data_IF_631646899282
#
_entry.id   IF_631646899282
#
_cell.length_a   1.000
_cell.length_b   1.000
_cell.length_c   1.000
_cell.angle_alpha   90.00
_cell.angle_beta   90.00
_cell.angle_gamma   90.00
#
_symmetry.space_group_name_H-M   'P 1'
#
loop_
_entity.id
_entity.type
_entity.pdbx_description
1 polymer ?
#
# COMPACT_ATOMS: atom_id res chain seq x y z
N UNK A 1 21.23 20.66 -74.11
CA UNK A 1 22.19 20.28 -72.73
C UNK A 1 21.25 20.37 -71.21
N UNK A 2 20.97 19.39 -70.78
CA UNK A 2 19.97 19.56 -69.23
C UNK A 2 20.73 19.59 -68.39
N UNK A 3 20.12 20.64 -67.57
CA UNK A 3 20.46 20.53 -65.78
C UNK A 3 19.02 20.49 -65.47
N UNK A 4 19.16 19.43 -64.32
CA UNK A 4 17.87 18.90 -63.32
C UNK A 4 17.91 19.49 -62.11
N UNK A 5 16.46 19.69 -62.06
CA UNK A 5 15.87 20.29 -61.21
C UNK A 5 16.27 19.81 -59.58
N UNK A 6 17.22 20.16 -58.72
CA UNK A 6 17.57 20.06 -57.58
C UNK A 6 16.80 20.79 -56.86
N UNK A 7 15.25 19.67 -56.35
CA UNK A 7 14.44 20.67 -55.37
C UNK A 7 13.34 19.68 -54.92
N UNK A 8 13.48 18.39 -55.22
CA UNK A 8 12.56 17.29 -54.71
C UNK A 8 12.83 16.46 -53.53
N UNK A 9 13.94 16.79 -53.14
CA UNK A 9 14.87 15.80 -51.77
C UNK A 9 14.52 16.14 -50.77
N UNK A 10 14.38 17.24 -50.42
CA UNK A 10 14.37 17.35 -49.30
C UNK A 10 12.98 17.29 -48.36
N UNK A 11 12.15 17.26 -48.95
CA UNK A 11 10.55 17.09 -48.32
C UNK A 11 9.97 15.56 -47.49
N UNK A 12 10.77 14.16 -48.30
CA UNK A 12 10.66 13.37 -47.88
C UNK A 12 11.60 12.77 -46.83
N UNK A 13 12.44 13.26 -46.74
CA UNK A 13 13.31 12.95 -45.29
C UNK A 13 12.58 13.64 -43.85
N UNK A 14 11.76 14.39 -44.04
CA UNK A 14 11.13 15.04 -42.77
C UNK A 14 9.48 14.32 -42.34
N UNK A 15 9.23 13.82 -43.48
CA UNK A 15 7.65 13.01 -43.47
C UNK A 15 7.64 11.75 -42.70
N UNK A 16 9.01 11.52 -42.78
CA UNK A 16 9.45 9.62 -42.39
C UNK A 16 9.69 9.70 -41.05
N UNK A 17 9.67 11.08 -40.20
CA UNK A 17 10.05 10.89 -38.58
C UNK A 17 8.99 10.97 -37.83
N UNK A 18 7.64 11.04 -38.51
CA UNK A 18 6.46 11.14 -37.42
C UNK A 18 5.75 10.08 -37.50
N UNK A 19 5.92 8.96 -37.19
CA UNK A 19 5.32 7.87 -37.13
C UNK A 19 6.14 6.78 -36.21
N UNK A 20 6.32 6.93 -35.30
CA UNK A 20 6.50 6.23 -34.02
C UNK A 20 6.69 6.85 -32.66
N UNK A 21 5.48 7.07 -32.18
CA UNK A 21 5.72 7.44 -30.45
C UNK A 21 4.12 7.28 -30.25
N UNK A 22 2.96 6.24 -30.87
CA UNK A 22 1.58 5.78 -30.18
C UNK A 22 1.87 4.57 -29.27
N UNK A 23 3.15 4.28 -29.10
CA UNK A 23 3.50 2.61 -28.20
C UNK A 23 3.56 2.68 -27.33
N UNK A 24 3.51 3.51 -26.46
CA UNK A 24 3.44 3.55 -24.65
C UNK A 24 2.43 3.32 -24.45
N UNK A 25 1.76 2.26 -24.21
CA UNK A 25 0.88 1.53 -23.19
C UNK A 25 0.75 2.12 -21.96
N UNK A 26 -0.01 3.33 -22.04
CA UNK A 26 -0.60 3.68 -20.74
C UNK A 26 -0.23 2.96 -19.25
N UNK A 27 -0.37 3.66 -18.16
CA UNK A 27 0.14 2.70 -17.14
C UNK A 27 -1.14 1.81 -16.73
N UNK A 28 -0.90 0.47 -15.93
CA UNK A 28 -1.70 -0.26 -15.95
C UNK A 28 -3.18 0.18 -14.75
N UNK A 29 -2.93 1.31 -14.29
CA UNK A 29 -4.00 1.85 -13.62
C UNK A 29 -4.51 3.01 -14.70
N UNK A 30 -5.55 3.01 -15.70
CA UNK A 30 -5.87 3.97 -16.27
C UNK A 30 -7.18 4.55 -15.31
N UNK A 31 -7.96 3.72 -14.94
CA UNK A 31 -9.07 4.38 -14.22
C UNK A 31 -8.56 5.24 -12.53
N UNK A 32 -9.54 5.99 -12.22
CA UNK A 32 -9.09 6.79 -11.14
C UNK A 32 -9.74 5.69 -10.26
N UNK A 33 -8.98 5.27 -8.83
CA UNK A 33 -9.67 4.87 -7.77
C UNK A 33 -10.84 5.40 -7.43
N UNK A 34 -10.82 6.49 -7.32
CA UNK A 34 -12.14 7.45 -7.33
C UNK A 34 -13.51 7.24 -7.92
N UNK A 35 -13.12 6.43 -8.93
CA UNK A 35 -13.98 5.81 -9.45
C UNK A 35 -15.28 5.91 -8.92
N UNK A 36 -16.94 5.95 -9.34
CA UNK A 36 -17.81 5.89 -8.76
C UNK A 36 -18.22 4.62 -8.34
N UNK A 37 -17.74 3.37 -8.92
CA UNK A 37 -18.47 2.04 -8.29
C UNK A 37 -16.65 1.40 -7.43
N UNK A 38 -16.25 2.45 -7.05
CA UNK A 38 -15.10 2.01 -5.88
C UNK A 38 -15.02 2.80 -4.91
N UNK A 39 -14.97 4.19 -5.46
CA UNK A 39 -14.48 5.33 -4.04
C UNK A 39 -13.67 5.40 -3.12
N UNK A 40 -12.80 4.47 -3.99
CA UNK A 40 -11.91 4.71 -2.68
C UNK A 40 -11.84 5.19 -1.19
N UNK A 41 -11.57 6.97 -1.93
CA UNK A 41 -11.41 7.91 -0.81
C UNK A 41 -12.21 7.86 0.17
N UNK A 42 -13.65 7.66 -0.28
CA UNK A 42 -14.66 8.09 0.60
C UNK A 42 -15.90 7.30 0.43
N UNK A 43 -15.79 5.70 0.09
CA UNK A 43 -17.06 5.41 0.31
C UNK A 43 -16.51 4.53 1.72
N UNK A 44 -17.83 3.44 2.11
CA UNK A 44 -17.84 2.94 3.44
C UNK A 44 -16.90 1.71 2.89
N UNK A 45 -16.40 1.42 4.11
CA UNK A 45 -15.11 -0.03 4.44
C UNK A 45 -16.27 -1.15 5.24
N UNK A 46 -15.60 -1.93 4.74
CA UNK A 46 -16.33 -3.57 5.11
C UNK A 46 -15.06 -4.43 5.56
N UNK A 47 -13.94 -4.10 5.22
CA UNK A 47 -13.26 -4.99 5.89
C UNK A 47 -12.61 -5.26 7.46
N UNK A 48 -11.64 -6.21 8.00
CA UNK A 48 -11.34 -6.15 8.49
C UNK A 48 -11.15 -5.69 9.87
N UNK A 49 -10.31 -5.12 9.53
CA UNK A 49 -9.62 -3.33 10.33
C UNK A 49 -10.78 -2.28 10.57
N UNK A 50 -11.79 -2.37 9.93
CA UNK A 50 -12.52 -1.44 9.73
C UNK A 50 -13.66 -2.10 11.01
N UNK A 51 -13.70 -3.59 11.11
CA UNK A 51 -14.74 -4.08 12.15
C UNK A 51 -14.14 -4.37 13.79
N UNK A 52 -12.54 -4.51 13.14
CA UNK A 52 -11.62 -4.50 14.83
C UNK A 52 -11.67 -3.15 15.08
N UNK A 53 -11.12 -2.02 13.99
CA UNK A 53 -11.33 -0.34 15.05
C UNK A 53 -12.78 -0.33 15.65
N UNK A 54 -13.88 0.01 15.15
CA UNK A 54 -15.17 -0.36 15.63
C UNK A 54 -15.37 -0.82 17.01
N UNK A 55 -14.97 -2.00 17.21
CA UNK A 55 -15.19 -3.03 18.53
C UNK A 55 -14.29 -2.77 19.40
N UNK A 56 -13.09 -1.60 18.73
CA UNK A 56 -12.20 -1.38 19.80
C UNK A 56 -12.81 0.12 20.78
N UNK A 57 -12.86 0.55 19.50
CA UNK A 57 -13.35 1.97 20.16
C UNK A 57 -15.38 1.74 20.80
N UNK A 58 -15.68 1.02 20.81
CA UNK A 58 -17.32 0.86 21.63
C UNK A 58 -16.66 0.10 22.88
N UNK A 59 -15.14 -0.55 23.15
CA UNK A 59 -14.71 -1.33 24.49
C UNK A 59 -15.12 -2.75 24.44
N UNK A 60 -15.77 -3.13 23.18
CA UNK A 60 -16.37 -4.85 23.13
C UNK A 60 -14.93 -6.05 22.80
N UNK A 61 -13.84 -5.27 22.62
CA UNK A 61 -12.61 -5.47 22.77
C UNK A 61 -11.56 -4.50 22.74
N UNK A 62 -10.49 -5.16 23.99
CA UNK A 62 -9.11 -4.47 23.94
C UNK A 62 -7.81 -4.82 23.70
N UNK A 63 -6.55 -3.35 22.77
CA UNK A 63 -5.77 -4.37 22.34
C UNK A 63 -4.45 -4.34 23.24
N UNK A 64 -4.31 -5.09 24.09
CA UNK A 64 -2.93 -5.01 25.17
C UNK A 64 -1.52 -4.66 24.53
N UNK A 65 -1.57 -3.94 25.28
CA UNK A 65 0.17 -3.12 24.71
C UNK A 65 1.35 -3.83 25.24
N UNK A 66 2.30 -4.37 25.15
CA UNK A 66 3.62 -4.68 25.64
C UNK A 66 5.04 -4.07 24.88
N UNK A 67 5.78 -3.51 26.11
CA UNK A 67 6.88 -2.28 25.74
C UNK A 67 7.49 -2.76 24.47
N UNK A 68 7.51 -3.88 24.22
CA UNK A 68 8.61 -4.62 23.12
C UNK A 68 8.07 -4.41 21.76
N UNK A 69 6.70 -4.82 21.93
CA UNK A 69 6.11 -5.10 20.32
C UNK A 69 4.92 -4.59 20.33
N UNK A 70 4.96 -3.37 21.25
CA UNK A 70 3.33 -2.72 21.26
C UNK A 70 1.95 -3.25 21.37
N UNK A 71 1.14 -3.09 20.10
CA UNK A 71 -0.05 -3.46 19.98
C UNK A 71 0.17 -5.17 19.44
N UNK A 72 1.69 -5.14 18.63
CA UNK A 72 1.32 -6.44 17.32
C UNK A 72 0.61 -7.74 17.66
N UNK A 73 1.17 -8.17 18.98
CA UNK A 73 0.62 -10.09 19.53
C UNK A 73 -0.99 -9.50 19.56
N UNK A 74 -1.36 -8.40 20.05
CA UNK A 74 -2.95 -7.82 20.61
C UNK A 74 -3.80 -8.09 19.45
N UNK A 75 -3.15 -7.21 18.16
CA UNK A 75 -3.84 -6.81 16.46
C UNK A 75 -3.53 -8.49 16.11
N UNK A 76 -2.58 -9.32 15.83
CA UNK A 76 -2.94 -10.52 14.99
C UNK A 76 -3.55 -11.90 15.67
N UNK A 77 -3.64 -11.30 16.75
CA UNK A 77 -4.64 -12.34 17.75
C UNK A 77 -6.25 -12.14 17.57
N UNK A 78 -6.48 -10.59 17.47
CA UNK A 78 -7.78 -10.20 16.61
C UNK A 78 -7.77 -10.28 15.73
N UNK A 79 -7.18 -10.42 14.90
CA UNK A 79 -7.16 -11.06 13.34
C UNK A 79 -6.74 -12.09 12.86
N UNK A 80 -6.79 -13.23 13.63
CA UNK A 80 -6.46 -14.34 13.50
C UNK A 80 -5.04 -14.49 12.73
N UNK A 81 -4.07 -13.54 12.64
CA UNK A 81 -2.99 -13.75 11.77
C UNK A 81 -1.83 -14.38 12.29
N UNK A 82 -1.50 -15.97 11.77
CA UNK A 82 -0.32 -17.00 12.41
C UNK A 82 1.18 -15.97 12.44
N UNK A 83 1.61 -15.95 13.93
CA UNK A 83 2.73 -15.22 14.12
C UNK A 83 3.62 -16.13 13.23
N UNK A 84 3.48 -17.72 12.68
CA UNK A 84 4.34 -18.55 11.74
C UNK A 84 4.40 -17.53 10.40
N UNK A 85 3.43 -17.21 9.82
CA UNK A 85 3.14 -16.41 8.89
C UNK A 85 4.37 -15.30 8.74
N UNK A 86 5.04 -15.11 9.33
CA UNK A 86 6.67 -13.96 9.20
C UNK A 86 7.29 -14.00 7.96
N UNK A 87 7.67 -12.71 7.23
CA UNK A 87 8.37 -13.08 6.80
C UNK A 87 9.02 -11.46 6.79
N UNK A 88 10.66 -11.84 6.78
CA UNK A 88 11.54 -10.35 7.06
C UNK A 88 11.71 -9.65 5.49
N UNK A 89 11.35 -8.18 6.01
CA UNK A 89 11.93 -7.23 4.56
C UNK A 89 13.29 -6.51 5.05
N UNK A 90 14.44 -6.63 4.36
CA UNK A 90 15.45 -5.70 4.50
C UNK A 90 15.77 -4.62 3.48
N UNK A 91 14.67 -4.60 2.50
CA UNK A 91 14.77 -3.08 1.62
C UNK A 91 13.76 -1.98 2.46
N UNK A 92 14.51 -0.83 2.15
CA UNK A 92 14.53 0.31 2.53
C UNK A 92 12.71 0.85 2.38
N UNK A 93 12.48 0.42 1.60
CA UNK A 93 10.45 1.08 0.63
C UNK A 93 9.42 0.86 1.33
N UNK A 94 10.01 1.49 3.08
CA UNK A 94 8.72 1.28 3.63
C UNK A 94 8.32 3.05 4.06
N UNK A 95 7.16 3.36 4.26
CA UNK A 95 6.95 4.89 5.29
C UNK A 95 7.64 4.96 6.09
N UNK A 96 8.13 3.71 7.02
CA UNK A 96 9.01 3.45 7.92
C UNK A 96 10.62 3.22 7.95
N UNK A 97 10.83 3.88 6.53
CA UNK A 97 12.57 3.65 6.25
C UNK A 97 13.52 4.06 7.02
N UNK A 98 12.91 5.03 7.57
CA UNK A 98 14.30 5.50 8.71
C UNK A 98 14.69 4.66 9.99
N UNK A 99 13.67 3.49 10.01
CA UNK A 99 14.00 2.39 11.12
C UNK A 99 14.22 1.07 10.79
N UNK A 100 14.23 0.99 9.11
CA UNK A 100 14.66 -0.39 8.72
C UNK A 100 16.03 -0.28 8.23
N UNK A 101 16.71 -1.72 8.74
CA UNK A 101 18.26 -1.54 7.90
C UNK A 101 18.17 -3.40 7.92
N UNK A 102 19.35 -3.52 7.68
CA UNK A 102 19.89 -4.89 7.00
C UNK A 102 19.72 -5.62 9.01
N UNK A 103 20.53 -5.01 9.73
CA UNK A 103 20.15 -5.54 11.25
C UNK A 103 19.05 -4.91 11.67
N UNK A 104 18.28 -4.21 11.53
CA UNK A 104 16.69 -4.15 12.17
C UNK A 104 15.50 -4.08 10.79
N UNK A 105 15.19 -5.05 9.78
CA UNK A 105 14.40 -5.17 9.12
C UNK A 105 13.42 -5.53 9.32
N UNK A 106 12.09 -4.96 8.74
CA UNK A 106 10.79 -5.04 8.58
C UNK A 106 10.57 -6.50 8.93
N UNK A 107 9.76 -6.86 9.82
CA UNK A 107 8.48 -8.30 9.91
C UNK A 107 7.32 -7.65 9.17
N UNK A 108 6.63 -9.09 8.55
CA UNK A 108 5.28 -8.72 7.85
C UNK A 108 4.99 -10.15 7.80
N UNK A 109 3.72 -10.12 8.76
CA UNK A 109 2.68 -11.25 9.05
C UNK A 109 1.22 -11.35 8.49
N UNK A 110 1.17 -12.01 8.02
CA UNK A 110 -0.16 -12.26 7.25
C UNK A 110 -1.57 -13.46 7.63
N UNK A 111 -2.39 -13.22 7.13
CA UNK A 111 -3.08 -14.53 6.61
C UNK A 111 -3.64 -14.00 4.92
N UNK A 112 -4.93 -14.79 4.60
CA UNK A 112 -5.77 -14.74 3.11
C UNK A 112 -6.22 -12.86 3.24
N UNK A 113 -6.72 -12.43 3.97
CA UNK A 113 -7.04 -10.82 4.24
C UNK A 113 -6.22 -9.81 4.69
N UNK A 114 -5.68 -9.76 5.62
CA UNK A 114 -4.87 -8.96 5.83
C UNK A 114 -3.24 -9.26 6.07
N UNK A 115 -2.09 -8.21 6.06
CA UNK A 115 -1.00 -7.69 6.22
C UNK A 115 -0.75 -6.99 7.28
N UNK A 116 0.27 -7.33 8.41
CA UNK A 116 0.57 -7.00 9.00
C UNK A 116 2.14 -6.21 9.24
N UNK A 117 2.55 -5.21 9.08
CA UNK A 117 4.15 -4.62 8.89
C UNK A 117 4.19 -4.30 10.61
N UNK A 118 5.44 -4.31 10.78
CA UNK A 118 6.29 -4.30 12.09
C UNK A 118 7.34 -4.01 12.19
N UNK A 119 8.36 -3.18 12.40
CA UNK A 119 9.58 -2.93 13.05
C UNK A 119 10.09 -2.13 13.97
N UNK A 120 11.25 -3.14 14.83
CA UNK A 120 11.24 -2.71 15.55
C UNK A 120 11.62 -1.36 16.24
N UNK A 121 11.07 -0.90 17.16
CA UNK A 121 11.24 0.30 17.64
C UNK A 121 10.29 1.46 16.55
N UNK A 122 9.58 0.90 15.58
CA UNK A 122 9.05 1.83 14.84
C UNK A 122 7.92 2.40 15.92
N UNK A 123 7.26 3.43 15.20
CA UNK A 123 6.26 3.99 16.22
C UNK A 123 4.94 3.86 15.41
N UNK A 124 4.74 3.18 14.63
CA UNK A 124 3.30 2.76 13.77
C UNK A 124 3.76 0.77 13.45
N UNK A 125 2.32 0.11 13.76
CA UNK A 125 1.99 -0.82 12.59
C UNK A 125 1.51 -0.09 11.33
N UNK A 126 1.93 -0.45 10.72
CA UNK A 126 1.28 -0.48 9.31
C UNK A 126 0.66 -2.09 8.52
N UNK A 127 -0.71 -1.81 8.31
CA UNK A 127 -1.80 -2.44 7.94
C UNK A 127 -2.12 -2.60 6.49
N UNK A 128 -1.87 -3.90 5.84
CA UNK A 128 -3.18 -3.83 4.38
C UNK A 128 -4.12 -4.69 4.61
N UNK A 129 -5.12 -4.59 4.60
CA UNK A 129 -6.60 -5.08 4.66
C UNK A 129 -7.36 -5.51 3.21
N UNK A 130 -7.97 -6.35 3.14
CA UNK A 130 -8.62 -6.72 1.17
C UNK A 130 -10.27 -6.31 1.62
N UNK A 131 -10.45 -4.99 1.21
CA UNK A 131 -11.69 -5.04 0.95
C UNK A 131 -12.45 -5.78 -0.20
N UNK A 132 -13.81 -5.82 0.02
CA UNK A 132 -14.37 -6.67 -1.29
C UNK A 132 -15.09 -5.73 -2.29
N UNK A 133 -14.56 -4.17 -2.30
CA UNK A 133 -15.44 -3.13 -2.91
C UNK A 133 -14.03 -2.17 -3.13
N UNK A 134 -13.35 -1.64 -2.22
CA UNK A 134 -12.48 -0.77 -2.54
C UNK A 134 -11.22 -1.42 -3.02
N UNK A 135 -10.83 -2.87 -2.50
CA UNK A 135 -9.37 -4.01 -2.93
C UNK A 135 -8.61 -3.40 -1.61
N UNK A 136 -7.25 -2.95 -1.67
CA UNK A 136 -6.37 -2.86 -0.62
C UNK A 136 -6.47 -2.15 -0.03
N UNK A 137 -6.56 -1.84 1.18
CA UNK A 137 -6.74 -0.62 2.29
C UNK A 137 -5.33 -0.39 3.04
N UNK A 138 -5.14 0.14 3.75
CA UNK A 138 -3.99 0.90 3.86
C UNK A 138 -4.26 1.71 5.35
N UNK A 139 -3.84 1.03 6.57
CA UNK A 139 -4.05 1.69 8.04
C UNK A 139 -3.05 1.45 8.53
N UNK A 140 -2.47 2.52 9.79
CA UNK A 140 -2.16 2.28 10.73
C UNK A 140 -2.49 2.84 12.13
N UNK A 141 -1.59 1.81 13.13
CA UNK A 141 -1.70 2.05 14.32
C UNK A 141 -0.67 2.01 15.16
N UNK A 142 -0.64 3.74 15.97
CA UNK A 142 0.44 3.84 16.45
C UNK A 142 0.64 3.28 17.70
N UNK A 143 2.51 3.00 18.02
CA UNK A 143 2.65 1.95 19.12
C UNK A 143 3.09 2.75 20.36
N UNK A 144 1.81 3.60 20.65
CA UNK A 144 2.07 4.36 21.90
C UNK A 144 0.46 4.15 23.11
N UNK A 145 0.70 3.38 24.14
CA UNK A 145 -0.06 3.00 25.07
C UNK A 145 -1.40 3.80 25.00
N UNK A 146 -2.41 3.42 25.08
CA UNK A 146 -3.86 3.71 25.07
C UNK A 146 -5.11 3.37 25.49
N UNK A 147 -6.15 3.40 26.22
CA UNK A 147 -7.24 2.30 26.37
C UNK A 147 -7.94 2.00 25.34
N UNK A 148 -8.46 3.01 24.03
CA UNK A 148 -9.04 2.98 22.94
C UNK A 148 -8.37 3.20 21.76
N UNK A 149 -6.92 2.26 21.92
CA UNK A 149 -6.02 2.49 20.20
C UNK A 149 -6.63 2.92 18.93
N UNK A 150 -6.77 4.13 18.00
CA UNK A 150 -7.54 4.60 16.68
C UNK A 150 -6.84 3.91 16.04
N UNK A 151 -7.59 2.64 15.19
CA UNK A 151 -6.65 2.74 13.38
C UNK A 151 -7.09 3.32 12.66
N UNK A 152 -6.11 4.16 12.06
CA UNK A 152 -5.88 5.27 11.16
C UNK A 152 -6.35 4.81 9.70
N UNK A 153 -7.03 5.20 8.35
CA UNK A 153 -6.27 5.18 7.46
C UNK A 153 -5.52 5.57 6.65
#
# INVERSE_FOLDING_TARGET
>A
MRRFSCGASLGLLVTLLATSSTGQRGGVFRESRDHPAIRYSSGTTSDVITALNLAVQAGETSLTFVSTTGYLHAVLDALNVPVESQVTVFSETSFQANWITPENPRAIYFNDTVAVGWVRGGNVLEIASLDAEQGVLFYSLDQTPAERPEIRR
#
